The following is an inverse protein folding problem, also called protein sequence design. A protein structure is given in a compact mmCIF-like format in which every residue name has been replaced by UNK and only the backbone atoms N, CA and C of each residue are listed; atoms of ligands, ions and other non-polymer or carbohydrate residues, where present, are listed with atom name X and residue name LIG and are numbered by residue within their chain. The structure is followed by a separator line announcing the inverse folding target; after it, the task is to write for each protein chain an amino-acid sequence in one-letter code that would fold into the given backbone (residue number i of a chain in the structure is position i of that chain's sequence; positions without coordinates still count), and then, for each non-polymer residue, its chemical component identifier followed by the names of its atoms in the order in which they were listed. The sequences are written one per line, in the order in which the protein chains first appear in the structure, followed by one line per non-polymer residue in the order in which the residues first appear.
data_IF_693933512330
#
_entry.id   IF_693933512330
#
_cell.length_a   1.000
_cell.length_b   1.000
_cell.length_c   1.000
_cell.angle_alpha   90.00
_cell.angle_beta   90.00
_cell.angle_gamma   90.00
#
_symmetry.space_group_name_H-M   'P 1'
#
loop_
_entity.id
_entity.type
_entity.pdbx_description
1 polymer ?
#
# COMPACT_ATOMS: atom_id res chain seq x y z
N UNK A 1 -3.61 -10.96 16.02
CA UNK A 1 -2.97 -12.22 15.47
C UNK A 1 -2.71 -12.47 17.34
N UNK A 2 -1.84 -14.22 16.98
CA UNK A 2 -1.06 -15.08 18.06
C UNK A 2 -0.31 -15.74 16.81
N UNK A 3 0.69 -16.09 18.58
CA UNK A 3 2.15 -17.07 17.71
C UNK A 3 1.54 -18.31 18.23
N UNK A 4 1.54 -19.40 17.47
CA UNK A 4 1.18 -20.70 17.37
C UNK A 4 2.48 -21.42 17.73
N UNK A 5 2.81 -22.00 18.72
CA UNK A 5 4.34 -22.87 19.03
C UNK A 5 4.06 -24.83 19.13
N UNK A 6 5.31 -25.19 18.55
CA UNK A 6 5.22 -26.64 18.56
C UNK A 6 6.36 -26.65 18.46
N UNK A 7 7.16 -27.83 19.28
CA UNK A 7 8.88 -28.15 19.24
C UNK A 7 9.37 -27.48 18.46
N UNK A 8 9.95 -26.55 19.64
CA UNK A 8 10.86 -25.33 18.64
C UNK A 8 10.74 -24.74 17.45
N UNK A 9 9.49 -24.89 17.04
CA UNK A 9 9.04 -23.81 15.70
C UNK A 9 7.82 -23.00 15.65
N UNK A 10 8.06 -21.54 15.62
CA UNK A 10 6.79 -21.23 15.37
C UNK A 10 6.12 -20.32 14.46
N UNK A 11 4.70 -20.14 14.04
CA UNK A 11 3.95 -19.52 13.03
C UNK A 11 3.34 -18.61 13.51
N UNK A 12 3.29 -17.31 12.61
CA UNK A 12 2.49 -16.16 12.95
C UNK A 12 1.23 -16.45 12.60
N UNK A 13 0.18 -16.26 13.02
CA UNK A 13 -1.10 -16.63 12.32
C UNK A 13 -1.71 -15.25 12.19
N UNK A 14 -2.73 -14.75 11.67
CA UNK A 14 -3.62 -13.84 11.74
C UNK A 14 -5.04 -13.22 12.05
N UNK A 15 -5.78 -12.47 12.17
CA UNK A 15 -7.18 -12.73 12.95
C UNK A 15 -8.07 -14.00 12.71
N UNK A 16 -7.83 -13.98 11.39
CA UNK A 16 -8.60 -15.42 10.56
C UNK A 16 -7.90 -16.30 10.56
N UNK A 17 -7.07 -16.98 11.52
CA UNK A 17 -5.93 -18.01 11.93
C UNK A 17 -5.29 -18.66 10.54
N UNK A 18 -5.09 -17.70 9.44
CA UNK A 18 -4.50 -18.15 8.27
C UNK A 18 -2.71 -17.21 8.66
N UNK A 19 -1.71 -18.69 8.04
CA UNK A 19 -0.55 -18.58 8.26
C UNK A 19 -0.04 -17.01 7.50
N UNK A 20 0.70 -16.09 8.47
CA UNK A 20 1.33 -15.08 7.97
C UNK A 20 2.90 -15.23 8.23
N UNK A 21 3.78 -15.92 6.51
CA UNK A 21 4.88 -16.52 6.18
C UNK A 21 4.90 -17.14 6.71
N UNK A 22 6.60 -17.78 6.03
CA UNK A 22 6.84 -19.61 6.83
C UNK A 22 6.54 -19.69 7.90
N UNK A 23 7.04 -20.82 8.62
CA UNK A 23 7.24 -21.38 10.02
C UNK A 23 8.46 -20.90 10.11
N UNK A 24 8.95 -20.63 11.51
CA UNK A 24 9.73 -19.93 11.80
C UNK A 24 10.59 -21.42 12.72
N UNK A 25 11.78 -21.72 12.75
CA UNK A 25 12.34 -22.66 13.19
C UNK A 25 13.55 -22.16 14.43
N UNK A 26 13.77 -23.11 15.57
CA UNK A 26 14.60 -22.68 16.10
C UNK A 26 14.51 -21.42 17.03
N UNK A 27 12.92 -21.74 18.03
CA UNK A 27 12.35 -20.72 18.80
C UNK A 27 13.61 -20.81 19.61
N UNK A 28 14.09 -21.70 20.32
CA UNK A 28 14.76 -21.62 21.92
C UNK A 28 15.72 -20.71 21.51
N UNK A 29 15.77 -20.39 20.36
CA UNK A 29 17.47 -19.73 19.75
C UNK A 29 17.34 -18.74 19.00
N UNK A 30 17.88 -18.30 17.99
CA UNK A 30 17.99 -17.05 16.78
C UNK A 30 16.68 -16.91 16.36
N UNK A 31 15.49 -18.53 16.35
CA UNK A 31 14.27 -18.34 16.01
C UNK A 31 13.24 -17.47 16.97
N UNK A 32 13.58 -16.84 17.72
CA UNK A 32 12.93 -16.14 18.24
C UNK A 32 13.01 -14.80 18.33
N UNK A 33 14.01 -14.65 17.81
CA UNK A 33 14.28 -12.95 17.47
C UNK A 33 13.72 -12.46 15.95
N UNK A 34 14.10 -13.61 15.31
CA UNK A 34 13.18 -13.36 13.81
C UNK A 34 11.52 -13.17 14.33
N UNK A 35 10.93 -14.47 14.64
CA UNK A 35 9.52 -13.96 15.35
C UNK A 35 9.32 -12.55 15.91
N UNK A 36 9.76 -11.83 16.53
CA UNK A 36 9.92 -10.89 17.03
C UNK A 36 10.19 -9.67 15.71
N UNK A 37 10.88 -9.86 15.10
CA UNK A 37 11.27 -8.86 13.73
C UNK A 37 9.95 -9.23 12.63
N UNK A 38 9.77 -9.95 12.75
CA UNK A 38 8.42 -10.37 11.55
C UNK A 38 6.85 -9.70 12.64
N UNK A 39 6.91 -9.83 13.99
CA UNK A 39 5.91 -9.43 14.57
C UNK A 39 5.94 -7.64 14.55
N UNK A 40 6.88 -7.09 14.72
CA UNK A 40 7.61 -5.66 14.09
C UNK A 40 7.17 -4.99 12.89
N UNK A 41 7.58 -5.93 11.90
CA UNK A 41 7.35 -5.94 10.48
C UNK A 41 5.25 -5.84 10.54
N UNK A 42 4.93 -6.86 10.94
CA UNK A 42 3.54 -6.89 10.78
C UNK A 42 3.02 -5.70 11.10
N UNK A 43 3.30 -5.30 12.66
CA UNK A 43 2.70 -4.14 13.16
C UNK A 43 2.66 -2.75 12.29
N UNK A 44 4.08 -2.54 12.12
CA UNK A 44 4.66 -1.36 10.93
C UNK A 44 3.30 -1.37 9.77
N UNK A 45 3.43 -2.58 9.25
CA UNK A 45 2.64 -2.18 8.05
C UNK A 45 1.23 -2.21 8.48
N UNK A 46 0.69 -2.34 9.17
CA UNK A 46 -0.42 -1.93 10.18
C UNK A 46 -0.84 -0.63 10.43
N UNK A 47 -0.07 -0.06 11.37
CA UNK A 47 -0.18 1.22 11.51
C UNK A 47 0.43 2.41 10.51
N UNK A 48 1.14 1.64 9.22
CA UNK A 48 0.99 2.58 8.04
C UNK A 48 -0.42 2.03 7.48
N UNK A 49 -1.01 1.29 7.44
CA UNK A 49 -2.75 0.68 6.86
C UNK A 49 -3.56 1.79 7.55
N UNK A 50 -3.30 2.08 9.07
CA UNK A 50 -4.39 2.62 9.70
C UNK A 50 -4.17 4.18 9.88
N UNK A 51 -2.80 4.57 9.58
CA UNK A 51 -3.16 5.97 9.40
C UNK A 51 -3.89 6.89 8.64
N UNK A 52 -4.11 7.65 9.73
CA UNK A 52 -5.48 8.30 9.38
C UNK A 52 -5.73 10.01 10.07
N UNK A 53 -6.03 10.83 9.71
CA UNK A 53 -6.30 12.06 10.26
C UNK A 53 -7.66 12.55 10.29
N UNK A 54 -8.61 12.27 10.98
CA UNK A 54 -9.87 12.44 10.94
C UNK A 54 -10.07 14.03 11.07
N UNK A 55 -9.43 14.56 11.86
CA UNK A 55 -9.77 16.55 11.97
C UNK A 55 -9.31 16.76 10.82
N UNK A 56 -8.61 16.35 9.43
CA UNK A 56 -8.31 17.18 8.57
C UNK A 56 -9.02 17.54 8.08
N UNK A 57 -8.74 19.07 7.46
CA UNK A 57 -9.86 19.51 6.36
C UNK A 57 -9.53 19.61 5.17
N UNK A 58 -8.07 18.86 5.00
CA UNK A 58 -7.89 17.95 3.57
C UNK A 58 -8.79 16.81 3.47
N UNK A 59 -9.78 16.12 4.03
CA UNK A 59 -10.57 15.05 4.00
C UNK A 59 -11.26 14.62 2.82
N UNK A 60 -10.98 14.06 1.74
CA UNK A 60 -11.85 14.54 0.98
C UNK A 60 -11.42 15.36 -0.51
N UNK A 61 -10.21 15.94 -0.09
CA UNK A 61 -10.21 17.05 -0.81
C UNK A 61 -9.18 16.52 -2.43
N UNK A 62 -8.81 15.31 -2.72
CA UNK A 62 -8.60 14.59 -3.85
C UNK A 62 -9.61 12.83 -3.85
N UNK A 63 -9.53 12.55 -5.12
CA UNK A 63 -10.54 11.56 -5.01
C UNK A 63 -9.58 10.51 -5.52
N UNK A 64 -9.48 9.55 -5.81
CA UNK A 64 -9.11 8.09 -5.91
C UNK A 64 -10.00 7.42 -6.86
N UNK A 65 -9.76 7.17 -7.72
CA UNK A 65 -10.71 5.71 -8.96
C UNK A 65 -9.61 5.52 -9.84
N UNK A 66 -10.10 4.14 -9.83
CA UNK A 66 -10.00 2.53 -10.59
C UNK A 66 -10.21 2.92 -11.86
N UNK A 67 -9.62 3.40 -13.47
CA UNK A 67 -10.50 3.10 -14.40
C UNK A 67 -10.09 1.60 -15.00
N UNK A 68 -10.62 0.84 -15.65
CA UNK A 68 -10.52 -0.39 -16.45
C UNK A 68 -9.31 -0.27 -17.65
N UNK A 69 -8.00 -0.38 -17.74
CA UNK A 69 -7.21 -0.44 -18.71
C UNK A 69 -7.48 -1.31 -19.81
N UNK A 70 -8.12 -0.54 -21.23
CA UNK A 70 -7.87 -1.19 -22.47
C UNK A 70 -6.45 -1.03 -23.01
N UNK A 71 -5.86 -2.58 -23.77
CA UNK A 71 -4.76 -2.79 -24.14
C UNK A 71 -4.22 -1.76 -25.76
N UNK A 72 -3.16 -1.26 -24.89
CA UNK A 72 -2.74 -0.36 -26.15
C UNK A 72 -3.67 1.26 -26.26
N UNK A 73 -4.28 1.80 -25.27
CA UNK A 73 -4.90 2.69 -25.00
C UNK A 73 -4.42 3.64 -24.04
N UNK A 74 -4.49 4.89 -24.16
CA UNK A 74 -3.62 5.67 -22.83
C UNK A 74 -5.76 5.50 -22.26
N UNK A 75 -4.96 5.88 -20.86
CA UNK A 75 -6.51 6.22 -19.74
C UNK A 75 -7.53 7.91 -20.41
N UNK A 76 -8.73 7.16 -20.35
CA UNK A 76 -9.32 8.66 -21.13
C UNK A 76 -9.98 8.90 -19.58
N UNK A 77 -9.81 10.70 -18.93
CA UNK A 77 -10.22 11.56 -18.66
C UNK A 77 -11.42 11.60 -17.66
N UNK A 78 -12.52 11.14 -18.85
CA UNK A 78 -13.84 10.93 -18.69
C UNK A 78 -14.27 9.24 -18.59
N UNK A 79 -13.80 8.72 -18.69
CA UNK A 79 -14.11 7.28 -18.44
C UNK A 79 -14.43 6.72 -17.00
N UNK A 80 -15.54 6.08 -17.18
CA UNK A 80 -16.29 5.99 -15.74
C UNK A 80 -15.26 5.07 -15.19
N UNK A 81 -15.46 5.06 -13.33
CA UNK A 81 -14.44 4.32 -12.52
C UNK A 81 -15.26 3.03 -12.38
N UNK A 82 -14.24 2.31 -11.73
CA UNK A 82 -15.06 0.39 -11.45
C UNK A 82 -15.24 1.25 -10.17
N UNK A 83 -16.55 0.17 -9.66
CA UNK A 83 -17.36 0.51 -8.88
C UNK A 83 -16.73 -0.31 -8.16
N UNK A 84 -16.59 0.36 -6.10
CA UNK A 84 -16.55 -0.46 -5.50
C UNK A 84 -17.95 -1.52 -4.72
N UNK A 85 -17.48 -2.56 -4.69
CA UNK A 85 -18.57 -3.76 -4.07
C UNK A 85 -18.40 -3.52 -2.63
N UNK A 86 -19.18 -3.37 -1.30
CA UNK A 86 -18.94 -3.41 0.14
C UNK A 86 -17.45 -2.24 0.35
N UNK A 87 -17.33 -1.76 -0.14
CA UNK A 87 -15.78 -0.64 0.22
C UNK A 87 -14.84 -1.44 -0.85
N UNK A 88 -14.78 -2.38 -1.17
CA UNK A 88 -13.77 -3.07 -1.71
C UNK A 88 -14.08 -2.84 -3.33
N UNK A 89 -12.87 -2.88 -4.44
CA UNK A 89 -12.69 -3.25 -5.70
C UNK A 89 -12.17 -4.61 -5.90
N UNK A 90 -13.29 -5.18 -6.52
CA UNK A 90 -12.77 -6.60 -7.05
C UNK A 90 -12.81 -6.81 -8.24
N UNK A 91 -11.55 -7.29 -8.77
CA UNK A 91 -10.73 -7.39 -10.05
C UNK A 91 -10.39 -8.92 -10.15
N UNK A 92 -11.25 -9.09 -11.37
CA UNK A 92 -10.89 -10.88 -11.62
C UNK A 92 -10.22 -10.85 -13.28
N UNK A 93 -9.45 -11.85 -12.99
CA UNK A 93 -8.50 -12.39 -13.65
C UNK A 93 -9.20 -13.13 -15.16
N UNK A 94 -9.10 -12.79 -16.16
CA UNK A 94 -9.77 -13.45 -17.50
C UNK A 94 -9.05 -14.83 -18.08
N UNK A 95 -10.08 -15.68 -18.68
CA UNK A 95 -9.45 -16.63 -19.24
C UNK A 95 -8.82 -15.79 -20.90
N UNK A 96 -7.75 -15.99 -21.57
CA UNK A 96 -7.39 -15.80 -22.60
C UNK A 96 -7.10 -16.61 -23.50
N UNK A 97 -7.20 -17.63 -24.24
CA UNK A 97 -6.09 -18.69 -25.20
C UNK A 97 -5.57 -19.66 -24.06
N UNK A 98 -6.55 -20.00 -23.09
CA UNK A 98 -6.63 -20.95 -22.53
C UNK A 98 -5.84 -20.69 -21.25
N UNK A 99 -4.97 -19.39 -21.06
CA UNK A 99 -4.27 -18.72 -19.43
C UNK A 99 -5.23 -17.91 -19.33
N UNK A 100 -4.64 -17.98 -17.75
CA UNK A 100 -5.06 -17.03 -16.74
C UNK A 100 -4.75 -15.12 -17.03
N UNK A 101 -5.33 -14.42 -17.21
CA UNK A 101 -4.54 -13.13 -17.61
C UNK A 101 -5.09 -12.16 -16.32
N UNK A 102 -3.92 -11.53 -16.04
CA UNK A 102 -4.55 -10.86 -14.46
C UNK A 102 -5.26 -9.09 -15.18
N UNK A 103 -5.94 -8.88 -14.21
CA UNK A 103 -6.56 -7.07 -14.79
C UNK A 103 -5.65 -6.13 -14.92
N UNK A 104 -6.22 -5.35 -15.89
CA UNK A 104 -4.92 -4.26 -15.81
C UNK A 104 -6.27 -2.72 -15.33
N UNK A 105 -5.71 -2.05 -14.70
CA UNK A 105 -6.55 -0.50 -14.48
C UNK A 105 -5.76 0.51 -14.41
N UNK A 106 -6.14 1.96 -14.90
CA UNK A 106 -5.56 3.15 -14.79
C UNK A 106 -5.82 3.54 -13.41
N UNK A 107 -5.28 4.08 -12.49
CA UNK A 107 -5.34 4.61 -11.23
C UNK A 107 -5.64 6.14 -11.61
N UNK A 108 -6.42 7.05 -10.98
CA UNK A 108 -6.82 8.39 -11.33
C UNK A 108 -6.66 9.16 -9.59
N UNK A 109 -6.06 10.25 -9.91
CA UNK A 109 -5.86 11.07 -8.75
C UNK A 109 -6.93 12.47 -9.36
N UNK A 110 -7.50 12.69 -8.39
CA UNK A 110 -8.37 13.80 -8.68
C UNK A 110 -8.06 14.94 -7.91
N UNK A 111 -7.66 16.66 -7.96
CA UNK A 111 -7.69 17.21 -6.48
C UNK A 111 -9.09 18.37 -7.39
N UNK A 112 -10.06 17.93 -5.72
CA UNK A 112 -11.32 18.99 -5.98
C UNK A 112 -11.27 20.28 -5.14
N UNK A 113 -9.77 20.65 -4.99
CA UNK A 113 -10.27 21.99 -4.07
C UNK A 113 -9.52 22.80 -4.95
N UNK A 114 -9.89 24.35 -4.25
CA UNK A 114 -8.63 25.31 -5.00
C UNK A 114 -7.42 25.77 -4.62
N UNK A 115 -6.90 24.75 -4.34
CA UNK A 115 -5.38 24.66 -4.19
C UNK A 115 -4.71 23.21 -4.69
N UNK A 116 -3.29 23.35 -4.44
CA UNK A 116 -2.64 22.70 -5.24
C UNK A 116 -2.00 21.76 -3.95
N UNK A 117 -1.94 20.16 -4.34
CA UNK A 117 -1.89 19.39 -3.27
C UNK A 117 -0.98 18.04 -3.58
N UNK A 118 0.15 18.11 -2.94
CA UNK A 118 0.91 16.84 -2.62
C UNK A 118 0.46 15.30 -2.43
N UNK A 119 0.78 14.47 -3.02
CA UNK A 119 0.00 13.61 -3.27
C UNK A 119 0.99 12.42 -3.46
N UNK A 120 1.03 11.44 -2.64
CA UNK A 120 1.65 9.93 -2.43
C UNK A 120 0.74 9.00 -2.69
N UNK A 121 0.64 8.20 -3.49
CA UNK A 121 0.29 6.59 -3.80
C UNK A 121 0.51 5.72 -3.13
N UNK A 122 0.32 4.62 -2.04
CA UNK A 122 1.30 3.50 -1.11
C UNK A 122 0.40 2.81 -2.08
N UNK A 123 1.28 1.55 -2.08
CA UNK A 123 0.48 -0.05 -2.17
C UNK A 123 1.27 -0.99 -1.03
N UNK A 124 0.73 -0.82 -0.12
CA UNK A 124 0.41 -2.27 0.54
C UNK A 124 -0.20 -3.62 -0.07
N UNK A 125 0.44 -4.75 0.10
CA UNK A 125 0.36 -5.54 -0.46
C UNK A 125 0.08 -6.44 0.71
N UNK A 126 -0.21 -7.97 0.03
CA UNK A 126 -0.56 -8.99 0.94
C UNK A 126 0.55 -9.65 1.57
N UNK A 127 1.48 -9.10 0.91
CA UNK A 127 3.06 -9.85 1.70
C UNK A 127 3.33 -8.91 2.10
N UNK A 128 2.55 -8.04 2.82
CA UNK A 128 3.10 -6.95 4.10
C UNK A 128 4.54 -6.12 3.42
N UNK A 129 4.29 -5.77 1.92
CA UNK A 129 5.45 -4.55 1.40
C UNK A 129 4.28 -3.46 1.33
N UNK A 130 5.21 -2.41 1.48
CA UNK A 130 4.97 -1.13 1.54
C UNK A 130 5.71 -0.49 0.45
N UNK A 131 4.84 0.11 -0.71
CA UNK A 131 5.91 0.97 -1.54
C UNK A 131 4.93 1.81 -1.99
N UNK A 132 6.01 2.99 -3.29
CA UNK A 132 5.12 4.15 -3.65
C UNK A 132 5.59 4.25 -5.02
N UNK A 133 5.92 2.91 -5.55
CA UNK A 133 6.27 3.06 -7.07
C UNK A 133 5.38 3.72 -7.96
N UNK A 134 3.90 3.61 -7.66
CA UNK A 134 2.36 3.61 -8.57
C UNK A 134 2.40 5.48 -8.60
N UNK A 135 3.01 6.00 -7.48
CA UNK A 135 2.80 7.49 -7.94
C UNK A 135 3.88 7.97 -6.50
N UNK A 136 4.85 8.37 -6.51
CA UNK A 136 5.89 8.93 -5.53
C UNK A 136 6.10 9.42 -4.58
N UNK A 137 5.34 10.57 -5.57
CA UNK A 137 5.18 12.08 -4.66
C UNK A 137 5.49 12.77 -6.04
N UNK A 138 3.99 13.67 -5.87
CA UNK A 138 4.14 15.05 -6.85
C UNK A 138 2.59 15.91 -6.33
N UNK A 139 2.85 17.34 -6.96
CA UNK A 139 1.86 17.81 -6.66
C UNK A 139 0.76 17.92 -7.77
N UNK A 140 -0.46 18.12 -7.62
CA UNK A 140 -1.63 17.80 -8.21
C UNK A 140 -2.56 19.14 -7.75
N UNK A 141 -2.62 19.85 -9.28
CA UNK A 141 -2.92 21.28 -9.65
C UNK A 141 -4.70 21.54 -8.91
N UNK A 142 -5.12 23.10 -8.74
CA UNK A 142 -6.55 23.06 -8.69
C UNK A 142 -7.48 22.14 -9.60
N UNK A 143 -8.86 20.84 -9.58
CA UNK A 143 -9.26 20.45 -10.53
C UNK A 143 -8.68 19.44 -11.33
N UNK A 144 -7.20 19.42 -11.59
CA UNK A 144 -6.49 18.47 -12.23
C UNK A 144 -6.26 16.97 -12.33
N UNK A 145 -6.15 16.33 -12.80
CA UNK A 145 -5.84 14.88 -13.14
C UNK A 145 -4.80 14.68 -12.91
N UNK A 146 -3.86 13.63 -12.13
CA UNK A 146 -3.08 12.75 -12.24
C UNK A 146 -3.03 11.22 -12.04
N UNK A 147 -2.42 10.46 -12.97
CA UNK A 147 -2.83 9.55 -13.00
C UNK A 147 -1.05 8.94 -12.42
N UNK A 148 -1.63 7.64 -12.01
CA UNK A 148 -0.55 6.87 -11.54
C UNK A 148 0.37 6.16 -12.38
N UNK A 149 1.56 5.86 -12.50
CA UNK A 149 2.33 5.22 -13.16
C UNK A 149 2.25 6.24 -14.98
N UNK A 150 2.05 7.44 -14.49
CA UNK A 150 1.79 8.40 -15.81
C UNK A 150 1.61 8.01 -16.63
N UNK A 151 0.18 7.34 -16.51
CA UNK A 151 -1.32 6.78 -17.25
C UNK A 151 -1.14 5.56 -18.15
N UNK A 152 0.24 4.73 -17.46
CA UNK A 152 0.36 3.71 -17.76
C UNK A 152 -0.38 2.44 -17.22
N UNK A 153 -0.48 1.28 -18.28
CA UNK A 153 -1.89 0.47 -17.40
C UNK A 153 -0.85 -0.40 -15.86
N UNK A 154 -1.47 -0.33 -15.05
CA UNK A 154 -1.13 -1.25 -13.85
C UNK A 154 -1.68 -3.05 -13.89
N UNK A 155 -1.24 -3.72 -13.89
CA UNK A 155 -1.26 -4.91 -13.59
C UNK A 155 -1.59 -5.09 -12.19
N UNK A 156 -2.58 -5.90 -11.50
CA UNK A 156 -3.52 -6.12 -10.46
C UNK A 156 -3.05 -7.78 -10.55
N UNK A 157 -2.44 -8.20 -9.57
CA UNK A 157 -2.53 -9.88 -10.11
C UNK A 157 -1.94 -10.26 -8.43
N UNK A 158 -2.29 -11.81 -8.01
CA UNK A 158 -1.99 -12.47 -7.11
C UNK A 158 -0.35 -12.71 -7.66
N UNK A 159 0.34 -12.85 -5.82
CA UNK A 159 1.95 -12.89 -5.96
C UNK A 159 2.01 -13.48 -6.60
N UNK A 160 3.58 -13.12 -6.92
CA UNK A 160 4.40 -14.17 -8.38
C UNK A 160 4.45 -15.51 -7.90
N UNK A 161 4.49 -15.98 -6.76
CA UNK A 161 4.61 -17.02 -6.10
C UNK A 161 3.53 -18.31 -5.96
N UNK A 162 3.14 -17.34 -6.16
CA UNK A 162 1.00 -17.95 -6.18
C UNK A 162 0.75 -19.13 -7.56
N UNK A 163 0.22 -20.43 -6.86
CA UNK A 163 -0.17 -21.00 -8.40
C UNK A 163 -1.46 -19.99 -8.69
N UNK A 164 -1.60 -19.76 -10.47
CA UNK A 164 -2.92 -19.51 -10.82
C UNK A 164 -4.19 -20.24 -11.10
N UNK A 165 -4.97 -20.69 -10.03
CA UNK A 165 -6.07 -21.88 -10.09
C UNK A 165 -7.20 -20.87 -9.54
N UNK A 166 -8.22 -21.69 -9.71
CA UNK A 166 -9.54 -21.30 -9.96
C UNK A 166 -9.82 -21.22 -8.16
N UNK A 167 -10.90 -20.04 -7.91
CA UNK A 167 -10.69 -19.63 -6.63
C UNK A 167 -9.54 -18.62 -5.76
N UNK A 168 -7.78 -18.85 -6.72
CA UNK A 168 -7.17 -18.20 -5.90
C UNK A 168 -7.33 -16.86 -5.95
N UNK A 169 -6.95 -15.94 -4.29
CA UNK A 169 -6.99 -14.64 -4.14
C UNK A 169 -5.91 -13.59 -3.96
N UNK A 170 -5.75 -12.52 -4.09
CA UNK A 170 -5.29 -11.57 -3.27
C UNK A 170 -5.85 -10.23 -2.79
N UNK A 171 -5.50 -9.61 -1.71
CA UNK A 171 -5.80 -8.45 -1.19
C UNK A 171 -4.59 -7.08 -0.76
N UNK A 172 -4.40 -6.49 -1.74
CA UNK A 172 -4.13 -5.28 -1.35
C UNK A 172 -4.49 -3.89 -1.37
N UNK A 173 -3.86 -2.73 -0.53
CA UNK A 173 -4.41 -1.69 -0.77
C UNK A 173 -4.12 -0.23 -1.02
N UNK A 174 -4.18 0.26 -1.80
CA UNK A 174 -4.23 1.22 -2.17
C UNK A 174 -4.12 2.38 -1.28
N UNK A 175 -3.02 3.04 -0.74
CA UNK A 175 -3.49 4.16 0.26
C UNK A 175 -2.90 5.43 -0.25
N UNK A 176 -3.90 6.37 -0.26
CA UNK A 176 -3.55 8.02 -0.71
C UNK A 176 -2.93 8.56 1.07
N UNK A 177 -2.13 9.34 0.28
CA UNK A 177 -1.56 10.34 1.31
C UNK A 177 -1.73 12.15 0.93
N UNK A 178 -2.23 13.16 1.41
CA UNK A 178 -2.26 14.50 0.69
C UNK A 178 -1.69 14.89 2.22
N UNK A 179 -1.17 16.23 0.98
CA UNK A 179 -0.89 17.28 2.27
C UNK A 179 -0.41 18.54 1.50
N UNK A 180 -0.12 20.00 2.22
CA UNK A 180 0.18 20.94 1.32
C UNK A 180 1.33 21.12 1.43
N UNK A 181 2.00 20.71 1.68
CA UNK A 181 3.58 20.32 1.79
C UNK A 181 4.19 19.32 1.27
N UNK A 182 5.37 19.11 0.92
CA UNK A 182 5.88 18.20 -0.15
C UNK A 182 6.52 17.39 1.04
N UNK A 183 6.51 15.77 0.84
CA UNK A 183 6.73 14.94 1.65
C UNK A 183 8.25 13.77 1.49
N UNK A 184 8.93 12.97 1.87
CA UNK A 184 9.32 11.27 1.25
C UNK A 184 8.58 10.38 1.56
N UNK A 185 8.46 9.73 0.35
CA UNK A 185 7.37 8.16 0.54
C UNK A 185 8.06 7.61 0.85
N UNK A 186 9.69 7.47 0.84
CA UNK A 186 10.48 6.45 1.57
C UNK A 186 10.11 6.10 3.08
N UNK A 187 9.82 7.47 3.74
CA UNK A 187 9.31 7.16 4.89
C UNK A 187 8.33 5.56 5.28
N UNK A 188 7.79 5.40 4.39
CA UNK A 188 6.57 4.41 4.70
C UNK A 188 6.96 2.77 3.76
N UNK A 189 8.49 3.34 2.85
CA UNK A 189 8.56 2.36 2.22
C UNK A 189 8.92 0.43 3.48
N UNK A 190 8.41 -0.27 2.99
CA UNK A 190 8.83 -1.87 3.69
C UNK A 190 9.15 -3.03 2.55
N UNK A 191 10.23 -3.42 3.06
CA UNK A 191 10.22 -4.81 1.86
C UNK A 191 9.38 -5.90 1.76
N UNK A 192 9.25 -6.82 1.30
CA UNK A 192 8.41 -7.67 1.54
C UNK A 192 8.63 -8.54 3.02
N UNK A 193 7.29 -9.16 3.78
CA UNK A 193 7.84 -10.18 5.06
C UNK A 193 9.07 -10.81 5.00
N UNK A 194 10.14 -10.71 5.64
CA UNK A 194 11.34 -12.07 5.62
C UNK A 194 12.37 -11.59 4.86
N UNK A 195 12.04 -10.51 4.27
CA UNK A 195 13.30 -9.84 3.20
C UNK A 195 13.93 -9.21 4.37
N UNK A 196 14.87 -9.05 4.12
CA UNK A 196 15.98 -7.45 4.84
C UNK A 196 15.81 -6.34 4.05
N UNK A 197 15.52 -5.32 5.23
CA UNK A 197 15.65 -4.01 4.19
C UNK A 197 16.88 -3.41 3.60
N UNK A 198 16.96 -3.66 2.37
CA UNK A 198 17.74 -2.86 1.80
C UNK A 198 17.80 -1.69 1.97
N UNK A 199 18.96 -0.68 2.32
CA UNK A 199 18.07 0.78 2.43
C UNK A 199 18.00 1.45 1.52
N UNK A 200 16.93 1.65 0.70
CA UNK A 200 16.79 3.07 -0.45
C UNK A 200 17.14 3.86 0.27
N UNK A 201 18.39 4.41 0.00
CA UNK A 201 18.85 5.96 -0.17
C UNK A 201 18.22 6.63 -0.87
N UNK A 202 17.46 7.36 -0.25
CA UNK A 202 16.92 8.45 -1.00
C UNK A 202 17.69 10.10 -0.94
N UNK A 203 18.41 10.88 -1.69
CA UNK A 203 18.60 11.86 -1.26
C UNK A 203 17.76 12.65 -1.39
N UNK A 204 17.57 13.22 0.03
CA UNK A 204 16.82 14.76 0.47
C UNK A 204 15.93 14.52 1.95
N UNK A 205 16.63 14.80 2.68
CA UNK A 205 16.18 15.00 4.02
C UNK A 205 15.20 15.70 3.93
N UNK A 206 13.68 15.53 3.82
CA UNK A 206 12.72 16.12 3.73
C UNK A 206 12.39 15.74 5.58
N UNK A 207 12.37 16.43 7.10
CA UNK A 207 11.96 15.86 7.64
C UNK A 207 10.97 16.79 8.33
N UNK A 208 9.59 16.51 7.35
CA UNK A 208 8.33 16.88 7.56
C UNK A 208 7.97 16.04 8.93
N UNK A 209 6.41 16.33 8.82
CA UNK A 209 5.35 15.66 10.13
C UNK A 209 5.26 13.98 9.13
N UNK A 210 4.57 13.79 7.88
CA UNK A 210 4.67 12.46 7.49
C UNK A 210 5.77 11.96 7.14
N UNK A 211 6.76 12.20 7.13
CA UNK A 211 8.39 11.60 7.23
C UNK A 211 8.29 10.73 8.68
N UNK A 212 8.12 11.65 9.78
CA UNK A 212 8.36 11.40 10.97
C UNK A 212 6.82 10.25 11.28
N UNK A 213 5.76 10.61 11.08
CA UNK A 213 4.63 9.84 11.02
C UNK A 213 5.05 8.28 10.48
N UNK A 214 5.64 8.11 9.63
CA UNK A 214 5.76 7.02 8.46
C UNK A 214 7.04 6.34 9.32
N UNK A 215 7.78 6.56 9.46
CA UNK A 215 9.07 6.38 10.41
C UNK A 215 8.80 5.71 11.86
N UNK A 216 7.83 6.35 12.53
CA UNK A 216 7.64 6.12 13.81
C UNK A 216 6.76 4.83 13.46
N UNK A 217 5.86 4.52 12.48
CA UNK A 217 5.26 3.54 11.85
C UNK A 217 5.74 2.33 11.36
N UNK A 218 7.16 2.73 10.66
CA UNK A 218 7.76 1.53 10.44
C UNK A 218 8.61 0.80 11.12
N UNK A 219 9.76 1.84 11.92
CA UNK A 219 10.59 1.46 12.65
C UNK A 219 10.45 1.85 14.43
N UNK A 220 9.51 2.63 15.11
CA UNK A 220 9.33 2.37 16.56
C UNK A 220 10.32 3.67 17.04
N UNK A 221 10.64 4.53 16.19
CA UNK A 221 11.70 5.33 16.69
C UNK A 221 10.77 6.20 17.72
N UNK A 222 11.70 6.77 18.63
CA UNK A 222 11.34 7.77 19.71
C UNK A 222 11.84 8.80 19.47
N UNK A 223 11.85 9.94 18.59
CA UNK A 223 12.79 11.22 18.28
C UNK A 223 12.19 12.57 19.27
N UNK A 224 13.60 13.34 19.18
CA UNK A 224 13.43 14.72 19.61
C UNK A 224 12.25 15.25 19.08
N UNK A 225 11.46 15.72 19.30
CA UNK A 225 10.12 17.30 19.00
C UNK A 225 11.03 18.47 18.27
N UNK A 226 11.52 18.40 17.21
CA UNK A 226 11.86 19.30 16.60
C UNK A 226 10.87 19.98 15.87
N UNK A 227 11.24 21.47 16.03
CA UNK A 227 9.95 22.06 15.52
C UNK A 227 9.80 22.05 14.19
N UNK A 228 9.70 21.06 13.20
CA UNK A 228 8.38 21.05 12.44
C UNK A 228 7.32 21.54 11.94
N UNK A 229 7.32 22.27 10.90
CA UNK A 229 6.00 23.04 10.22
C UNK A 229 4.88 22.11 10.35
N UNK A 230 4.11 22.36 11.18
CA UNK A 230 2.88 21.66 11.45
C UNK A 230 1.82 22.00 10.20
N UNK A 231 1.56 21.09 9.36
CA UNK A 231 0.69 20.94 8.40
C UNK A 231 -0.13 20.29 7.88
N UNK A 232 -1.48 20.45 7.50
CA UNK A 232 -2.56 19.76 7.85
C UNK A 232 -2.27 18.19 6.45
N UNK A 233 -2.76 17.39 6.50
CA UNK A 233 -2.25 16.32 6.15
C UNK A 233 -4.16 15.16 5.74
N UNK A 234 -4.38 14.49 5.20
CA UNK A 234 -5.32 13.42 4.76
C UNK A 234 -4.68 12.17 4.28
N UNK A 235 -5.76 11.11 4.62
CA UNK A 235 -5.76 9.87 3.48
C UNK A 235 -6.49 9.30 3.36
N UNK A 236 -6.69 8.32 2.85
CA UNK A 236 -7.50 8.13 2.09
C UNK A 236 -7.06 6.32 1.74
N UNK A 237 -8.07 5.25 2.20
CA UNK A 237 -8.00 4.34 1.25
C UNK A 237 -8.55 3.04 0.64
N UNK A 238 -8.27 2.31 0.14
CA UNK A 238 -9.00 1.48 -1.37
C UNK A 238 -8.73 0.53 -1.15
N UNK A 239 -9.38 -0.48 -0.66
CA UNK A 239 -8.76 -2.54 -1.05
C UNK A 239 -9.48 -2.73 -2.01
N UNK A 240 -8.20 -3.30 -2.74
CA UNK A 240 -8.57 -4.25 -3.76
C UNK A 240 -8.20 -5.60 -3.91
N UNK A 241 -9.13 -6.26 -4.15
CA UNK A 241 -9.58 -7.72 -3.50
C UNK A 241 -9.33 -8.09 -5.40
N UNK A 242 -8.31 -8.84 -5.71
CA UNK A 242 -7.82 -9.65 -7.07
C UNK A 242 -8.37 -11.09 -6.97
N UNK A 243 -9.35 -11.77 -7.97
CA UNK A 243 -9.79 -13.31 -7.74
C UNK A 243 -9.21 -14.14 -8.60
N UNK A 244 -9.66 -15.49 -8.47
CA UNK A 244 -9.13 -15.84 -10.50
C UNK A 244 -10.81 -16.79 -10.06
N UNK A 245 -11.48 -16.34 -11.40
CA UNK A 245 -13.10 -17.00 -11.08
C UNK A 245 -12.70 -18.68 -10.55
N UNK A 246 -13.95 -19.15 -9.84
CA UNK A 246 -14.16 -20.38 -9.94
C UNK A 246 -14.72 -21.38 -10.67
#
# INVERSE_FOLDING_TARGET
MRVATRRGRARLLGPDGAPIGDEIRDIDGDGATRMVRRLEHVAGWRQVLALDNPGSTLAGAVSVSLVAAVPGRRPDPDAPALLAREGCYRLEYARRDGAWVAPQIHVRLRNRRGKRLYCVLLNLSGNYRIHARLFPGDFVDPGEIAWAVRGGPIRVGLPRSAPLVPGGRSRDWLKLLVAEEQFGASAFAMPPLGEDVTAARDVNGLDGLLDRLGRRAVHREMDEAEPGRAYDWAALVLPIETVIPG
#
